data_IF_951735866830
#
_entry.id   IF_951735866830
#
_cell.length_a   1.000
_cell.length_b   1.000
_cell.length_c   1.000
_cell.angle_alpha   90.00
_cell.angle_beta   90.00
_cell.angle_gamma   90.00
#
_symmetry.space_group_name_H-M   'P 1'
#
loop_
_entity.id
_entity.type
_entity.pdbx_description
1 polymer ?
#
# COMPACT_ATOMS: atom_id res chain seq x y z
N UNK A 1 30.12 -19.98 2.23
CA UNK A 1 29.38 -20.09 1.52
C UNK A 1 28.40 -18.77 1.50
N UNK A 2 27.84 -18.16 2.51
CA UNK A 2 27.25 -17.58 2.87
C UNK A 2 27.31 -16.17 2.51
N UNK A 3 28.54 -15.96 2.40
CA UNK A 3 29.26 -14.28 2.36
C UNK A 3 28.95 -14.37 0.38
N UNK A 4 29.33 -15.24 -0.48
CA UNK A 4 29.21 -15.20 -1.57
C UNK A 4 27.78 -15.25 -2.48
N UNK A 5 27.05 -15.92 -1.47
CA UNK A 5 25.74 -16.20 -1.98
C UNK A 5 25.08 -14.51 -1.36
N UNK A 6 25.71 -13.94 -0.12
CA UNK A 6 24.80 -12.88 -0.06
C UNK A 6 25.41 -11.79 -0.80
N UNK A 7 26.39 -11.65 -1.46
CA UNK A 7 27.15 -10.45 -2.38
C UNK A 7 26.58 -10.54 -4.17
N UNK A 8 25.91 -12.12 -4.46
CA UNK A 8 25.14 -12.35 -5.74
C UNK A 8 25.98 -12.75 -6.20
N UNK A 9 27.41 -13.38 -5.91
CA UNK A 9 28.45 -14.04 -6.56
C UNK A 9 28.36 -15.29 -6.93
N UNK A 10 27.49 -15.69 -7.81
CA UNK A 10 26.99 -17.16 -8.17
C UNK A 10 27.94 -17.71 -8.69
N UNK A 11 29.02 -17.10 -9.70
CA UNK A 11 30.25 -18.32 -9.67
C UNK A 11 31.06 -18.48 -8.82
N UNK A 12 31.45 -17.62 -7.57
CA UNK A 12 32.28 -18.12 -6.43
C UNK A 12 31.20 -19.19 -5.47
N UNK A 13 30.01 -19.45 -5.26
CA UNK A 13 29.06 -20.08 -4.74
C UNK A 13 29.03 -21.28 -5.88
N UNK A 14 29.01 -21.42 -6.81
CA UNK A 14 29.14 -22.57 -7.88
C UNK A 14 30.22 -23.27 -7.57
N UNK A 15 31.50 -22.44 -7.24
CA UNK A 15 33.19 -22.92 -7.55
C UNK A 15 32.85 -23.67 -5.88
N UNK A 16 32.42 -22.64 -4.96
CA UNK A 16 32.04 -23.49 -3.75
C UNK A 16 31.78 -25.07 -3.28
N UNK A 17 30.76 -24.79 -4.31
CA UNK A 17 29.78 -26.04 -3.85
C UNK A 17 30.48 -27.50 -4.77
N UNK A 18 30.96 -27.31 -6.02
CA UNK A 18 31.83 -28.17 -6.89
C UNK A 18 32.97 -28.88 -5.42
N UNK A 19 33.78 -27.86 -4.95
CA UNK A 19 34.79 -28.00 -4.35
C UNK A 19 35.08 -28.74 -2.93
N UNK A 20 34.20 -28.06 -2.32
CA UNK A 20 33.95 -28.17 -0.95
C UNK A 20 32.84 -28.74 -1.05
N UNK A 21 32.67 -29.31 0.64
CA UNK A 21 31.84 -29.98 1.81
C UNK A 21 31.08 -29.43 2.24
N UNK A 22 31.78 -28.27 3.05
CA UNK A 22 31.28 -27.73 4.34
C UNK A 22 29.97 -27.27 3.79
N UNK A 23 29.26 -26.88 2.94
CA UNK A 23 28.17 -26.15 2.36
C UNK A 23 28.09 -24.52 3.01
N UNK A 24 26.61 -24.40 3.18
CA UNK A 24 26.21 -22.97 4.21
C UNK A 24 26.35 -23.04 5.60
N UNK A 25 26.22 -22.42 6.08
CA UNK A 25 26.50 -22.20 8.19
C UNK A 25 25.14 -22.91 8.74
N UNK A 26 25.49 -23.88 10.00
CA UNK A 26 24.33 -24.87 10.44
C UNK A 26 23.13 -24.71 10.54
N UNK A 27 22.62 -23.33 10.58
CA UNK A 27 21.05 -23.27 10.17
C UNK A 27 20.55 -23.30 9.15
N UNK A 28 20.92 -23.12 7.78
CA UNK A 28 20.55 -22.81 6.87
C UNK A 28 20.27 -24.32 6.44
N UNK A 29 21.19 -25.09 6.59
CA UNK A 29 20.79 -26.45 6.23
C UNK A 29 20.32 -27.81 6.65
N UNK A 30 20.12 -27.20 7.70
CA UNK A 30 19.23 -29.00 8.82
C UNK A 30 17.66 -28.30 9.05
N UNK A 31 17.59 -27.25 8.74
CA UNK A 31 15.79 -27.19 8.69
C UNK A 31 15.43 -26.03 7.30
N UNK A 32 13.86 -26.95 6.70
CA UNK A 32 13.29 -26.28 5.42
C UNK A 32 12.71 -24.99 5.89
N UNK A 33 13.10 -24.07 5.48
CA UNK A 33 11.88 -22.84 6.43
C UNK A 33 10.76 -22.57 5.14
N UNK A 34 11.41 -21.73 4.48
CA UNK A 34 9.97 -21.40 3.55
C UNK A 34 10.29 -21.55 1.88
N UNK A 35 11.47 -22.35 1.45
CA UNK A 35 11.51 -22.73 0.89
C UNK A 35 12.23 -24.36 0.24
N UNK A 36 11.47 -25.14 -0.85
CA UNK A 36 11.95 -26.48 -1.04
C UNK A 36 12.44 -26.51 -2.38
N UNK A 37 13.66 -27.48 -2.72
CA UNK A 37 14.40 -28.04 -3.79
C UNK A 37 14.22 -28.53 -4.25
N UNK A 38 13.37 -29.07 -5.73
CA UNK A 38 12.90 -30.58 -5.84
C UNK A 38 14.29 -30.65 -6.74
N UNK A 39 15.17 -30.48 -6.99
CA UNK A 39 16.46 -30.39 -8.29
C UNK A 39 15.80 -31.35 -9.46
N UNK A 40 14.75 -31.15 -9.80
CA UNK A 40 14.28 -31.54 -11.50
C UNK A 40 15.47 -30.61 -12.17
N UNK A 41 15.93 -31.30 -13.19
CA UNK A 41 16.58 -30.51 -13.96
C UNK A 41 15.93 -30.05 -15.15
N UNK A 42 15.18 -29.68 -15.11
CA UNK A 42 14.31 -28.98 -16.43
C UNK A 42 14.74 -28.49 -17.46
N UNK A 43 14.68 -28.47 -18.22
CA UNK A 43 15.08 -27.80 -19.39
C UNK A 43 16.68 -27.53 -19.67
N UNK A 44 17.45 -28.50 -18.48
CA UNK A 44 18.79 -28.30 -18.44
C UNK A 44 19.22 -29.86 -19.92
N UNK A 45 18.34 -30.61 -19.77
CA UNK A 45 18.81 -31.53 -20.79
C UNK A 45 18.69 -31.15 -22.54
N UNK A 46 18.04 -30.10 -22.04
CA UNK A 46 17.36 -29.66 -23.93
C UNK A 46 18.50 -28.29 -24.22
N UNK A 47 19.13 -27.97 -22.79
CA UNK A 47 19.95 -26.50 -23.25
C UNK A 47 21.32 -27.00 -23.60
N UNK A 48 21.75 -28.10 -22.41
CA UNK A 48 23.10 -29.38 -22.82
C UNK A 48 23.54 -29.61 -24.29
N UNK A 49 22.46 -29.44 -24.97
CA UNK A 49 21.95 -29.79 -26.57
C UNK A 49 22.30 -28.71 -27.36
N UNK A 50 22.32 -27.27 -27.28
CA UNK A 50 22.37 -26.07 -28.12
C UNK A 50 23.04 -24.77 -27.66
N UNK A 51 23.65 -24.70 -26.36
CA UNK A 51 24.20 -23.37 -26.57
C UNK A 51 25.94 -23.77 -25.74
N UNK A 52 27.18 -22.81 -25.51
CA UNK A 52 28.34 -22.17 -24.93
C UNK A 52 28.61 -23.56 -23.81
N UNK A 53 29.86 -24.05 -24.04
CA UNK A 53 30.58 -25.14 -23.38
C UNK A 53 30.66 -24.95 -22.16
N UNK A 54 30.78 -23.49 -21.53
CA UNK A 54 31.28 -23.52 -20.06
C UNK A 54 30.13 -23.61 -18.96
N UNK A 55 29.08 -23.09 -19.60
CA UNK A 55 27.95 -23.76 -18.30
C UNK A 55 27.32 -24.85 -18.58
N UNK A 56 27.13 -25.66 -19.74
CA UNK A 56 27.14 -26.93 -19.86
C UNK A 56 27.81 -28.02 -19.06
N UNK A 57 29.62 -27.82 -19.11
CA UNK A 57 30.64 -28.53 -18.18
C UNK A 57 30.20 -28.17 -16.81
N UNK A 58 29.99 -26.73 -16.22
CA UNK A 58 29.37 -26.68 -14.70
C UNK A 58 28.11 -27.27 -14.53
N UNK A 59 27.11 -27.38 -15.08
CA UNK A 59 25.76 -28.38 -14.74
C UNK A 59 25.86 -29.57 -15.06
N UNK A 60 27.02 -30.45 -16.18
CA UNK A 60 27.61 -31.73 -15.78
C UNK A 60 28.00 -32.09 -14.75
N UNK A 61 28.93 -31.10 -13.96
CA UNK A 61 29.36 -31.67 -12.61
C UNK A 61 28.69 -31.44 -11.52
N UNK A 62 27.90 -30.16 -11.47
CA UNK A 62 26.69 -30.36 -11.00
C UNK A 62 26.03 -31.84 -10.03
N UNK A 63 25.52 -31.90 -11.65
CA UNK A 63 25.31 -33.34 -11.79
C UNK A 63 25.64 -34.75 -11.02
N UNK A 64 26.87 -34.52 -11.13
CA UNK A 64 27.84 -35.45 -10.93
C UNK A 64 27.97 -35.44 -8.92
N UNK A 65 28.05 -33.90 -8.23
CA UNK A 65 27.66 -33.90 -7.00
C UNK A 65 26.33 -33.98 -6.40
N UNK A 66 25.41 -33.95 -7.09
CA UNK A 66 24.48 -33.96 -6.68
C UNK A 66 23.97 -35.90 -6.66
N UNK A 67 24.45 -36.17 -7.75
CA UNK A 67 24.33 -37.93 -7.60
C UNK A 67 25.58 -38.77 -6.65
N UNK A 68 26.46 -37.88 -6.08
CA UNK A 68 27.14 -38.34 -4.70
C UNK A 68 26.52 -37.64 -3.35
N UNK A 69 26.13 -37.05 -3.96
CA UNK A 69 25.24 -36.19 -2.61
C UNK A 69 24.09 -35.59 -2.49
N UNK A 70 22.98 -36.25 -2.65
CA UNK A 70 21.67 -35.49 -3.08
C UNK A 70 20.96 -34.59 -2.02
N UNK A 71 21.33 -34.87 -0.38
CA UNK A 71 20.47 -34.17 0.37
C UNK A 71 21.62 -33.17 0.76
N UNK A 72 22.86 -33.07 0.37
CA UNK A 72 23.73 -31.86 0.83
C UNK A 72 23.55 -31.11 -0.26
N UNK A 73 23.22 -31.49 -1.53
CA UNK A 73 22.95 -30.43 -2.93
C UNK A 73 21.48 -30.00 -2.40
N UNK A 74 21.05 -30.18 -2.13
CA UNK A 74 19.43 -29.92 -2.22
C UNK A 74 19.81 -28.81 -0.98
N UNK A 75 20.20 -28.90 0.30
CA UNK A 75 20.38 -28.18 1.51
C UNK A 75 20.78 -27.08 1.05
N UNK A 76 22.04 -27.01 0.46
CA UNK A 76 22.81 -26.02 -0.59
C UNK A 76 22.00 -24.86 -1.16
N UNK A 77 21.48 -25.84 -2.69
CA UNK A 77 20.47 -24.98 -3.41
C UNK A 77 19.20 -24.29 -2.46
N UNK A 78 18.66 -24.83 -1.68
CA UNK A 78 17.83 -24.01 -0.93
C UNK A 78 17.95 -22.82 -0.13
N UNK A 79 19.16 -22.90 0.66
CA UNK A 79 20.15 -21.85 1.04
C UNK A 79 20.43 -20.69 0.57
N UNK A 80 20.89 -20.90 -0.74
CA UNK A 80 20.68 -19.93 -1.90
C UNK A 80 19.91 -19.43 -2.26
N UNK A 81 18.77 -20.22 -2.32
CA UNK A 81 17.62 -19.65 -3.18
C UNK A 81 17.15 -18.70 -1.80
N UNK A 82 16.85 -18.93 -0.13
CA UNK A 82 16.42 -18.23 0.35
C UNK A 82 17.16 -17.24 0.79
N UNK A 83 18.72 -16.99 0.62
CA UNK A 83 19.10 -15.55 0.72
C UNK A 83 18.90 -15.04 -0.38
N UNK A 84 18.99 -15.77 -1.93
CA UNK A 84 18.44 -14.83 -3.18
C UNK A 84 17.42 -14.58 -3.07
N UNK A 85 15.57 -14.94 -1.78
CA UNK A 85 14.87 -14.16 -1.63
C UNK A 85 15.55 -12.72 -0.69
N UNK A 86 15.76 -13.20 -0.23
CA UNK A 86 16.08 -12.00 0.78
C UNK A 86 16.88 -10.60 0.16
N UNK A 87 17.86 -11.25 -0.37
CA UNK A 87 18.44 -9.82 -1.04
C UNK A 87 17.58 -9.58 -2.73
N UNK A 88 16.69 -10.02 -3.22
CA UNK A 88 16.02 -9.50 -4.41
C UNK A 88 16.87 -9.85 -5.48
N UNK A 89 17.93 -11.00 -5.55
CA UNK A 89 19.14 -11.57 -6.27
C UNK A 89 18.17 -12.23 -7.13
N UNK A 90 17.37 -11.55 -8.56
CA UNK A 90 16.87 -12.36 -9.40
C UNK A 90 18.13 -12.96 -10.43
N UNK A 91 19.20 -12.87 -10.67
CA UNK A 91 20.30 -13.85 -11.10
C UNK A 91 20.19 -15.17 -10.65
N UNK A 92 20.05 -15.00 -9.13
CA UNK A 92 20.32 -16.67 -8.65
C UNK A 92 18.86 -16.84 -8.80
N UNK A 93 17.85 -16.72 -8.62
CA UNK A 93 16.58 -17.37 -8.73
C UNK A 93 16.90 -17.75 -10.27
N UNK A 94 16.56 -16.81 -11.12
CA UNK A 94 16.85 -17.20 -12.78
C UNK A 94 17.34 -18.51 -12.64
N UNK A 95 18.89 -18.61 -12.15
CA UNK A 95 19.64 -19.88 -12.62
C UNK A 95 19.04 -21.12 -11.54
N UNK A 96 18.49 -20.87 -10.30
CA UNK A 96 17.90 -22.03 -9.60
C UNK A 96 16.06 -22.52 -10.08
N UNK A 97 15.97 -21.72 -11.01
CA UNK A 97 14.34 -21.94 -11.33
C UNK A 97 14.35 -23.26 -12.16
N UNK A 98 15.12 -23.32 -12.83
CA UNK A 98 15.21 -24.85 -13.69
C UNK A 98 15.31 -26.07 -12.66
N UNK A 99 16.05 -25.66 -11.60
CA UNK A 99 16.05 -26.86 -10.45
C UNK A 99 14.51 -27.30 -9.67
N UNK A 100 13.80 -26.63 -10.11
CA UNK A 100 12.39 -26.77 -9.43
C UNK A 100 12.27 -26.18 -7.82
N UNK A 101 12.15 -24.79 -8.03
CA UNK A 101 12.22 -23.92 -6.41
C UNK A 101 10.39 -24.04 -6.20
N UNK A 102 10.77 -24.34 -5.27
CA UNK A 102 9.12 -24.23 -4.53
C UNK A 102 8.72 -23.65 -3.42
N UNK A 103 8.04 -22.80 -3.17
CA UNK A 103 8.09 -22.28 -1.88
C UNK A 103 6.88 -22.78 -0.55
N UNK A 104 7.08 -23.07 -0.18
CA UNK A 104 6.35 -23.93 0.88
C UNK A 104 5.57 -22.80 1.72
N UNK A 105 6.25 -21.55 2.12
CA UNK A 105 5.73 -20.47 2.77
C UNK A 105 4.94 -19.08 2.06
N UNK A 106 4.24 -18.71 2.59
CA UNK A 106 3.96 -17.04 2.04
C UNK A 106 4.96 -15.84 2.41
N UNK A 107 5.96 -16.31 3.11
CA UNK A 107 6.68 -15.52 4.02
C UNK A 107 7.76 -14.96 2.77
N UNK A 108 8.64 -15.60 1.73
CA UNK A 108 9.07 -14.59 0.74
C UNK A 108 8.56 -13.88 -0.10
N UNK A 109 7.38 -13.89 -0.48
CA UNK A 109 6.45 -12.96 -1.17
C UNK A 109 6.40 -11.91 -0.36
N UNK A 110 5.82 -12.61 0.92
CA UNK A 110 5.51 -10.96 2.01
C UNK A 110 6.62 -10.30 2.55
N UNK A 111 7.67 -10.89 2.37
CA UNK A 111 8.95 -10.15 2.86
C UNK A 111 9.40 -9.15 1.60
N UNK A 112 9.05 -9.59 -0.16
CA UNK A 112 9.50 -8.61 -1.23
C UNK A 112 8.27 -7.84 -0.68
N UNK A 113 7.31 -7.85 -0.65
CA UNK A 113 6.09 -6.34 -0.79
C UNK A 113 6.52 -5.48 0.57
N UNK A 114 6.92 -5.89 1.54
CA UNK A 114 7.29 -5.07 2.76
C UNK A 114 8.71 -4.32 2.43
N UNK A 115 9.78 -5.07 1.40
CA UNK A 115 10.69 -4.41 1.24
C UNK A 115 10.78 -3.86 0.35
N UNK A 116 9.72 -3.43 -0.54
CA UNK A 116 9.10 -2.67 -1.93
C UNK A 116 10.11 -2.99 -3.12
N UNK A 117 10.57 -4.09 -2.77
CA UNK A 117 11.01 -5.01 -3.94
C UNK A 117 10.06 -5.27 -5.48
N UNK A 118 9.59 -4.55 -6.13
CA UNK A 118 8.93 -4.97 -7.16
C UNK A 118 9.20 -5.74 -8.37
N UNK A 119 10.66 -5.88 -8.03
CA UNK A 119 11.13 -6.51 -9.22
C UNK A 119 11.00 -8.05 -8.81
N UNK A 120 11.49 -8.16 -7.43
CA UNK A 120 10.96 -9.83 -7.01
C UNK A 120 9.60 -10.47 -6.85
N UNK A 121 8.96 -9.21 -6.59
CA UNK A 121 7.28 -9.79 -6.56
C UNK A 121 6.82 -9.74 -7.90
N UNK A 122 7.06 -9.63 -9.05
CA UNK A 122 6.75 -9.75 -10.32
C UNK A 122 7.56 -10.96 -10.86
N UNK A 123 8.68 -11.27 -10.25
CA UNK A 123 9.17 -12.46 -10.68
C UNK A 123 8.71 -13.76 -10.31
N UNK A 124 8.23 -13.53 -8.52
CA UNK A 124 7.59 -14.63 -8.31
C UNK A 124 6.21 -14.85 -8.91
N UNK A 125 5.45 -13.55 -8.79
CA UNK A 125 4.40 -13.77 -9.75
C UNK A 125 4.24 -14.29 -10.99
N UNK A 126 5.28 -13.76 -12.22
CA UNK A 126 5.54 -14.54 -13.91
C UNK A 126 6.04 -15.83 -13.16
N UNK A 127 6.37 -16.71 -12.26
CA UNK A 127 6.54 -18.08 -12.51
C UNK A 127 5.92 -18.88 -11.79
N UNK A 128 4.64 -18.34 -11.39
CA UNK A 128 3.32 -18.93 -10.93
C UNK A 128 3.77 -19.46 -9.36
N UNK A 129 4.48 -18.88 -8.74
CA UNK A 129 4.52 -18.86 -7.51
C UNK A 129 2.73 -18.31 -6.80
N UNK A 130 2.20 -18.70 -5.97
CA UNK A 130 1.14 -18.03 -5.66
C UNK A 130 1.42 -16.92 -5.25
N UNK A 131 0.84 -15.69 -5.42
CA UNK A 131 0.58 -14.88 -4.33
C UNK A 131 -0.67 -14.29 -3.86
N UNK A 132 -1.29 -15.91 -3.84
CA UNK A 132 -2.82 -15.78 -3.73
C UNK A 132 -3.70 -15.06 -2.35
N UNK A 133 -2.81 -14.55 -1.22
CA UNK A 133 -3.20 -13.92 -0.02
C UNK A 133 -3.92 -12.40 -0.77
N UNK A 134 -5.32 -12.46 -0.09
CA UNK A 134 -6.03 -10.85 0.03
C UNK A 134 -4.91 -9.98 0.90
N UNK A 135 -4.17 -10.80 1.62
CA UNK A 135 -3.64 -9.78 2.45
C UNK A 135 -2.13 -8.97 2.28
N UNK A 136 -1.78 -9.51 0.77
CA UNK A 136 -0.53 -8.95 0.21
C UNK A 136 -0.18 -7.73 0.09
N UNK A 137 -1.89 -7.12 -0.52
CA UNK A 137 -2.27 -5.63 -0.87
C UNK A 137 -1.64 -4.67 0.72
N UNK A 138 -2.54 -5.37 1.68
CA UNK A 138 -2.47 -4.85 3.02
C UNK A 138 -0.91 -4.68 3.59
N UNK A 139 -0.01 -5.26 2.54
CA UNK A 139 1.23 -5.23 3.08
C UNK A 139 2.09 -4.14 2.10
N UNK A 140 1.62 -3.89 1.33
CA UNK A 140 2.25 -2.81 0.32
C UNK A 140 2.23 -1.35 0.69
N UNK A 141 3.08 -1.10 1.39
CA UNK A 141 3.71 0.62 2.21
C UNK A 141 3.93 1.40 0.76
N UNK A 142 4.38 0.87 -0.20
CA UNK A 142 4.18 1.28 -1.40
C UNK A 142 3.85 1.32 -2.63
N UNK A 143 3.66 2.54 -3.29
CA UNK A 143 2.60 3.02 -4.24
C UNK A 143 2.70 2.06 -5.66
N UNK A 144 4.08 1.56 -6.07
CA UNK A 144 4.23 1.29 -6.90
C UNK A 144 3.55 -0.26 -6.66
N UNK A 145 4.55 -1.05 -6.08
CA UNK A 145 4.01 -2.31 -5.25
C UNK A 145 2.74 -2.63 -5.24
N UNK A 146 1.89 -1.11 -4.25
CA UNK A 146 -0.12 -1.72 -4.34
C UNK A 146 -0.59 -1.45 -5.39
N UNK A 147 -0.29 -0.39 -6.36
CA UNK A 147 -1.08 -0.14 -7.77
C UNK A 147 -0.77 -1.59 -8.60
N UNK A 148 0.69 -1.93 -8.72
CA UNK A 148 0.81 -3.42 -9.70
C UNK A 148 -0.23 -4.20 -9.15
N UNK A 149 -0.21 -4.98 -7.74
CA UNK A 149 -0.85 -5.21 -7.10
C UNK A 149 -2.45 -5.87 -7.29
N UNK A 150 -2.25 -4.64 -7.17
CA UNK A 150 -4.50 -4.07 -7.89
C UNK A 150 -4.32 -4.20 -9.37
N UNK A 151 -3.62 -3.95 -10.07
CA UNK A 151 -3.88 -4.38 -11.33
C UNK A 151 -3.83 -6.04 -12.03
N UNK A 152 -3.34 -6.76 -10.82
CA UNK A 152 -3.41 -7.94 -10.84
C UNK A 152 -4.31 -8.79 -10.63
N UNK A 153 -5.91 -7.98 -9.86
CA UNK A 153 -6.61 -8.33 -9.64
C UNK A 153 -6.75 -8.41 -7.63
N UNK A 154 -5.70 -7.89 -6.90
CA UNK A 154 -5.87 -7.45 -5.78
C UNK A 154 -6.82 -5.99 -4.68
N UNK A 155 -7.47 -6.88 -3.99
CA UNK A 155 -8.50 -5.83 -3.89
C UNK A 155 -8.52 -4.94 -3.05
N UNK A 156 -8.76 -3.92 -2.43
CA UNK A 156 -8.70 -2.70 -1.64
C UNK A 156 -9.52 -3.80 -0.29
N UNK A 157 -9.65 -3.97 0.30
CA UNK A 157 -11.17 -4.42 1.21
C UNK A 157 -11.20 -3.43 2.29
N UNK A 158 -10.22 -3.13 2.92
CA UNK A 158 -9.89 -2.43 4.69
C UNK A 158 -9.77 -0.87 4.25
N UNK A 159 -10.04 0.29 5.13
CA UNK A 159 -9.45 1.39 5.66
C UNK A 159 -8.00 1.54 6.34
N UNK A 160 -7.45 -0.23 7.17
CA UNK A 160 -6.75 0.09 7.59
C UNK A 160 -5.08 0.67 6.79
N UNK A 161 -5.09 0.02 5.62
CA UNK A 161 -3.95 0.71 4.82
C UNK A 161 -3.78 2.14 4.75
N UNK A 162 -4.60 2.77 4.61
CA UNK A 162 -4.68 4.20 4.56
C UNK A 162 -3.98 4.66 6.05
N UNK A 163 -4.90 4.25 7.17
CA UNK A 163 -4.42 4.86 8.32
C UNK A 163 -3.08 4.53 8.64
N UNK A 164 -2.42 3.29 7.96
CA UNK A 164 -0.82 2.73 8.14
C UNK A 164 -0.30 3.81 7.24
N UNK A 165 -0.25 3.99 5.87
CA UNK A 165 -0.15 4.97 4.89
C UNK A 165 -0.08 6.67 5.29
N UNK A 166 -0.85 6.81 5.78
CA UNK A 166 -1.00 8.19 6.61
C UNK A 166 0.00 8.54 8.01
N UNK A 167 0.08 7.11 8.26
CA UNK A 167 0.99 7.02 10.04
C UNK A 167 3.03 7.12 9.32
N UNK A 168 2.85 6.53 8.35
CA UNK A 168 4.02 6.74 7.35
C UNK A 168 4.50 7.94 6.70
N UNK A 169 2.97 8.55 6.76
CA UNK A 169 3.60 9.94 5.95
C UNK A 169 3.58 9.72 4.41
N UNK A 170 2.98 8.45 4.00
CA UNK A 170 2.82 8.43 2.69
C UNK A 170 1.80 8.67 1.85
N UNK A 171 1.59 9.88 1.95
CA UNK A 171 0.48 11.13 1.44
C UNK A 171 -0.23 10.24 -0.29
N UNK A 172 0.74 9.56 -1.33
CA UNK A 172 0.27 9.37 -2.44
C UNK A 172 0.15 7.90 -2.46
N UNK A 173 0.27 7.12 -1.49
CA UNK A 173 -0.37 5.82 -1.09
C UNK A 173 -1.85 5.93 -0.19
N UNK A 174 -1.33 6.57 0.81
CA UNK A 174 -3.01 6.91 0.93
C UNK A 174 -3.79 7.84 0.46
N UNK A 175 -4.29 8.34 -0.61
CA UNK A 175 -4.53 9.24 -1.42
C UNK A 175 -5.58 7.73 -2.38
N UNK A 176 -4.21 6.83 -2.97
CA UNK A 176 -4.54 6.77 -3.87
C UNK A 176 -5.64 5.18 -3.36
N UNK A 177 -5.21 4.77 -2.12
CA UNK A 177 -6.26 3.55 -1.32
C UNK A 177 -7.32 4.51 -0.95
N UNK A 178 -7.63 5.53 -0.55
CA UNK A 178 -8.84 6.11 -0.40
C UNK A 178 -10.22 6.16 -1.63
N UNK A 179 -9.26 6.65 -3.16
CA UNK A 179 -9.60 6.89 -4.12
C UNK A 179 -10.24 5.69 -4.71
N UNK A 180 -9.43 4.66 -4.75
CA UNK A 180 -9.53 2.99 -5.28
C UNK A 180 -10.38 2.24 -4.26
N UNK A 181 -9.93 2.24 -2.92
CA UNK A 181 -11.42 1.48 -2.06
C UNK A 181 -12.42 1.99 -1.88
N UNK A 182 -12.91 1.05 -0.97
CA UNK A 182 -14.44 1.62 -0.43
C UNK A 182 -14.50 2.69 0.40
N UNK A 183 -16.20 3.27 0.20
CA UNK A 183 -16.40 4.48 0.73
C UNK A 183 -15.45 4.84 2.27
N UNK A 184 -15.18 6.29 2.54
CA UNK A 184 -14.49 6.10 3.60
C UNK A 184 -15.37 6.16 5.08
N UNK A 185 -15.22 5.19 6.25
CA UNK A 185 -16.27 5.10 6.93
C UNK A 185 -16.01 6.76 7.75
N UNK A 186 -16.90 6.54 9.10
CA UNK A 186 -16.58 8.50 9.75
C UNK A 186 -15.45 7.88 10.88
N UNK A 187 -15.54 6.60 10.96
CA UNK A 187 -14.26 6.20 11.90
C UNK A 187 -12.64 6.23 11.56
N UNK A 188 -12.31 5.72 10.52
CA UNK A 188 -11.08 5.78 9.77
C UNK A 188 -10.83 7.67 9.19
N UNK A 189 -11.85 8.15 8.58
CA UNK A 189 -12.25 9.18 8.06
C UNK A 189 -11.24 10.49 9.15
N UNK A 190 -12.26 10.63 10.37
CA UNK A 190 -11.92 11.20 11.47
C UNK A 190 -11.16 11.12 11.78
N UNK A 191 -10.08 9.69 12.33
CA UNK A 191 -8.65 9.44 12.21
C UNK A 191 -7.83 10.26 11.94
N UNK A 192 -8.04 10.25 10.46
CA UNK A 192 -6.90 10.37 9.35
C UNK A 192 -6.97 12.26 9.35
N UNK A 193 -8.47 12.61 10.15
CA UNK A 193 -8.54 13.68 10.06
C UNK A 193 -7.53 14.57 10.79
N UNK A 194 -7.84 14.11 12.17
CA UNK A 194 -7.60 14.56 13.70
C UNK A 194 -6.29 14.54 13.81
N UNK A 195 -5.88 13.38 13.92
CA UNK A 195 -4.75 12.99 14.18
C UNK A 195 -3.55 13.09 13.38
N UNK A 196 -3.60 12.59 12.16
CA UNK A 196 -2.80 12.88 11.29
C UNK A 196 -2.93 14.38 9.84
N UNK A 197 -4.17 15.47 10.62
CA UNK A 197 -3.98 16.70 10.12
C UNK A 197 -4.70 16.59 8.59
N UNK A 198 -4.81 15.31 7.62
CA UNK A 198 -5.47 15.48 6.24
C UNK A 198 -6.57 16.38 6.28
N UNK A 199 -6.99 17.37 6.38
CA UNK A 199 -8.32 17.79 6.47
C UNK A 199 -8.88 17.28 5.11
N UNK A 200 -7.70 17.83 3.85
CA UNK A 200 -8.70 17.61 2.42
C UNK A 200 -9.45 16.60 2.40
N UNK A 201 -9.34 15.20 2.82
CA UNK A 201 -9.73 13.90 2.80
C UNK A 201 -11.49 14.17 3.37
N UNK A 202 -11.67 14.99 4.06
CA UNK A 202 -13.25 15.32 4.90
C UNK A 202 -14.04 15.74 3.72
N UNK A 203 -13.66 16.41 2.02
CA UNK A 203 -14.68 15.99 1.16
C UNK A 203 -15.09 14.95 0.68
N UNK A 204 -14.31 13.75 1.34
CA UNK A 204 -14.68 12.73 0.64
C UNK A 204 -15.38 11.56 1.84
N UNK A 205 -15.91 12.19 2.92
CA UNK A 205 -16.70 11.76 3.82
C UNK A 205 -18.34 12.06 3.32
N UNK A 206 -19.26 10.99 3.72
CA UNK A 206 -20.50 11.49 3.24
C UNK A 206 -20.96 12.24 3.98
N UNK A 207 -22.68 12.84 3.39
CA UNK A 207 -22.49 14.63 4.29
C UNK A 207 -22.98 14.50 5.49
N UNK A 208 -23.82 13.22 6.11
CA UNK A 208 -24.08 12.64 7.16
C UNK A 208 -22.66 12.44 8.29
N UNK A 209 -21.47 11.89 7.75
CA UNK A 209 -20.58 11.88 8.73
C UNK A 209 -19.37 12.76 8.60
N UNK A 210 -19.64 13.86 7.60
CA UNK A 210 -19.02 15.47 7.35
C UNK A 210 -19.95 16.00 8.90
N UNK A 211 -21.18 15.92 8.90
CA UNK A 211 -21.83 16.83 9.73
C UNK A 211 -21.86 16.13 11.64
N UNK A 212 -21.68 14.71 11.48
CA UNK A 212 -21.31 14.31 12.36
C UNK A 212 -20.14 14.87 13.34
N UNK A 213 -18.86 14.71 12.62
CA UNK A 213 -17.63 15.43 12.76
C UNK A 213 -17.78 16.51 12.63
N UNK A 214 -18.69 17.48 12.39
CA UNK A 214 -18.37 19.14 12.72
C UNK A 214 -19.08 19.08 14.42
N UNK A 215 -20.25 18.89 14.43
CA UNK A 215 -20.83 18.54 15.60
C UNK A 215 -20.21 18.51 16.75
N UNK A 216 -19.25 16.77 16.42
CA UNK A 216 -18.32 16.78 18.01
C UNK A 216 -16.96 17.20 18.08
N UNK A 217 -16.77 18.30 17.12
CA UNK A 217 -15.46 19.14 17.04
C UNK A 217 -16.37 20.14 17.89
N UNK A 218 -17.34 21.04 17.59
CA UNK A 218 -18.06 21.85 18.43
C UNK A 218 -18.08 21.62 19.38
N UNK A 219 -18.53 20.57 20.09
CA UNK A 219 -19.38 20.17 21.63
C UNK A 219 -17.78 20.17 22.21
N UNK A 220 -16.61 19.22 21.68
CA UNK A 220 -15.44 19.37 22.39
C UNK A 220 -14.52 20.77 22.27
N UNK A 221 -14.93 21.43 21.95
CA UNK A 221 -14.31 22.68 21.02
C UNK A 221 -12.95 22.41 21.23
N UNK A 222 -12.47 21.57 19.61
CA UNK A 222 -11.28 20.87 19.64
C UNK A 222 -11.35 21.48 18.30
N UNK A 223 -10.02 21.78 17.49
CA UNK A 223 -9.60 21.80 16.03
C UNK A 223 -10.53 23.08 15.03
N UNK A 224 -10.51 24.59 15.58
CA UNK A 224 -11.21 25.18 14.94
C UNK A 224 -10.86 25.44 13.32
N UNK A 225 -9.45 25.38 13.18
CA UNK A 225 -8.79 25.38 11.71
C UNK A 225 -9.90 24.43 11.15
N UNK A 226 -10.27 23.47 11.95
CA UNK A 226 -10.87 21.92 10.70
C UNK A 226 -12.36 22.68 11.07
N UNK A 227 -12.83 23.23 11.94
CA UNK A 227 -14.63 23.62 11.56
C UNK A 227 -14.83 24.45 10.50
N UNK A 228 -13.58 25.35 10.59
CA UNK A 228 -13.54 26.69 9.64
C UNK A 228 -13.60 25.89 7.89
N UNK A 229 -12.59 24.66 7.94
CA UNK A 229 -12.12 24.21 6.90
C UNK A 229 -13.42 22.83 6.13
N UNK A 230 -13.84 22.50 6.65
CA UNK A 230 -15.25 21.68 6.42
C UNK A 230 -16.03 22.70 6.03
N UNK A 231 -16.49 23.45 7.13
CA UNK A 231 -18.02 24.74 6.69
C UNK A 231 -17.46 25.39 5.15
N UNK A 232 -16.03 25.35 5.17
CA UNK A 232 -15.69 26.59 3.72
C UNK A 232 -15.70 25.77 2.69
N UNK A 233 -15.92 24.15 2.66
CA UNK A 233 -15.33 23.58 1.68
C UNK A 233 -16.68 22.53 1.31
N UNK A 234 -17.41 22.32 2.12
CA UNK A 234 -18.61 21.40 2.46
C UNK A 234 -20.00 22.17 1.80
N UNK A 235 -20.43 21.80 0.65
CA UNK A 235 -21.99 21.59 0.03
C UNK A 235 -22.22 20.84 0.98
N UNK A 236 -23.50 21.61 1.66
CA UNK A 236 -24.47 20.69 2.44
C UNK A 236 -26.28 20.58 2.04
N UNK A 237 -26.21 19.76 1.36
CA UNK A 237 -27.61 19.75 0.57
C UNK A 237 -28.86 19.78 1.25
N UNK A 238 -28.76 18.54 2.83
CA UNK A 238 -29.66 18.62 3.54
C UNK A 238 -30.22 19.51 4.28
N UNK A 239 -31.57 20.06 4.53
CA UNK A 239 -31.86 21.47 5.29
C UNK A 239 -31.77 20.87 7.09
N UNK A 240 -31.96 19.67 7.58
CA UNK A 240 -31.93 19.36 8.91
C UNK A 240 -30.48 19.36 9.15
N UNK A 241 -29.92 18.61 8.13
CA UNK A 241 -28.16 18.85 8.30
C UNK A 241 -27.26 19.84 8.25
N UNK A 242 -27.56 21.05 8.06
CA UNK A 242 -27.64 22.85 8.35
C UNK A 242 -28.20 23.49 9.49
N UNK A 243 -29.85 22.94 9.97
CA UNK A 243 -30.34 23.70 11.17
C UNK A 243 -28.88 22.77 12.08
N UNK A 244 -28.53 21.45 12.17
CA UNK A 244 -28.24 20.96 13.07
C UNK A 244 -26.60 21.53 13.51
N UNK A 245 -26.16 21.91 12.32
CA UNK A 245 -25.06 22.86 12.29
C UNK A 245 -25.20 24.34 12.91
N UNK A 246 -26.27 25.01 12.78
CA UNK A 246 -25.99 26.48 13.03
C UNK A 246 -26.78 26.42 14.15
N UNK A 247 -27.51 25.11 15.29
CA UNK A 247 -27.86 25.45 16.38
C UNK A 247 -26.73 25.12 17.13
N UNK A 248 -25.63 23.92 16.72
CA UNK A 248 -24.55 23.68 17.64
C UNK A 248 -23.82 24.72 17.39
N UNK A 249 -23.75 25.69 16.41
CA UNK A 249 -22.48 26.89 16.25
C UNK A 249 -22.98 27.60 17.38
N UNK A 250 -24.44 27.98 17.31
CA UNK A 250 -24.79 28.98 18.81
C UNK A 250 -24.18 28.80 19.99
N UNK A 251 -24.38 27.20 19.86
CA UNK A 251 -24.33 27.03 21.35
C UNK A 251 -22.96 26.44 21.74
N UNK A 252 -21.89 26.95 20.78
CA UNK A 252 -20.33 26.97 20.58
C UNK A 252 -19.97 27.71 21.97
N UNK A 253 -18.80 27.58 22.53
CA UNK A 253 -18.17 28.40 23.63
C UNK A 253 -17.77 29.88 22.53
N UNK A 254 -18.05 30.74 23.30
CA UNK A 254 -17.97 32.12 22.58
C UNK A 254 -16.68 32.50 22.15
N UNK A 255 -15.37 31.87 22.62
CA UNK A 255 -14.24 32.12 21.71
C UNK A 255 -14.30 31.55 20.34
N UNK A 256 -14.35 30.23 20.35
CA UNK A 256 -15.09 29.32 19.13
C UNK A 256 -16.25 30.16 18.11
N UNK A 257 -17.50 31.03 18.54
CA UNK A 257 -18.16 31.14 17.96
C UNK A 257 -17.66 32.65 17.59
N UNK A 258 -16.84 33.45 18.33
CA UNK A 258 -16.01 34.60 17.66
C UNK A 258 -15.23 34.58 16.91
N UNK A 259 -14.38 33.76 16.90
CA UNK A 259 -13.26 33.08 15.83
C UNK A 259 -14.24 32.38 14.69
N UNK A 260 -15.08 31.95 14.45
CA UNK A 260 -15.89 31.36 13.30
C UNK A 260 -16.66 32.65 12.53
N UNK A 261 -16.75 33.96 13.70
CA UNK A 261 -17.53 35.08 12.79
C UNK A 261 -16.71 35.41 12.14
N UNK A 262 -15.33 35.81 12.68
CA UNK A 262 -14.38 36.71 11.88
C UNK A 262 -13.44 35.52 10.91
N UNK A 263 -14.17 34.37 10.56
CA UNK A 263 -12.92 33.60 9.41
C UNK A 263 -13.92 32.93 8.69
N UNK A 264 -15.63 32.95 8.72
CA UNK A 264 -16.47 32.57 7.51
C UNK A 264 -17.29 33.74 7.28
N UNK A 265 -17.63 34.40 7.46
CA UNK A 265 -18.48 36.36 7.82
C UNK A 265 -18.24 36.37 6.58
N UNK A 266 -16.65 36.95 5.87
CA UNK A 266 -16.08 36.97 4.68
C UNK A 266 -16.63 36.23 3.76
N UNK A 267 -16.34 34.95 3.61
CA UNK A 267 -16.79 34.56 2.77
C UNK A 267 -18.06 34.15 2.45
N UNK A 268 -18.88 34.59 1.60
CA UNK A 268 -20.12 34.65 0.94
C UNK A 268 -20.69 33.38 0.98
N UNK A 269 -20.35 31.80 0.50
CA UNK A 269 -20.81 30.57 0.63
C UNK A 269 -20.85 30.46 1.72
N UNK A 270 -20.41 30.67 3.08
CA UNK A 270 -20.72 30.18 4.34
C UNK A 270 -21.75 30.84 5.24
N UNK A 271 -22.10 32.19 4.16
CA UNK A 271 -23.30 33.07 5.55
C UNK A 271 -24.56 32.25 5.81
N UNK A 272 -24.94 31.32 5.04
CA UNK A 272 -25.31 30.22 5.75
C UNK A 272 -25.72 30.01 7.33
N UNK A 273 -24.18 29.86 7.81
CA UNK A 273 -24.04 29.26 9.15
C UNK A 273 -24.79 29.90 10.06
N UNK A 274 -24.57 31.87 9.38
CA UNK A 274 -24.80 32.19 10.91
C UNK A 274 -26.90 32.83 10.41
N UNK A 275 -26.98 32.31 9.16
CA UNK A 275 -28.78 33.17 9.36
C UNK A 275 -29.89 32.56 10.50
N UNK A 276 -30.42 33.03 10.61
CA UNK A 276 -31.57 33.08 11.54
C UNK A 276 -32.41 32.59 10.32
N UNK A 277 -33.57 31.22 10.87
CA UNK A 277 -34.72 31.08 10.15
C UNK A 277 -35.77 31.95 11.08
N UNK A 278 -35.33 32.92 10.49
CA UNK A 278 -36.80 34.29 10.52
C UNK A 278 -37.64 34.89 8.97
N UNK A 279 -38.49 34.24 9.14
CA UNK A 279 -39.40 34.60 7.81
C UNK A 279 -39.30 34.97 6.19
N UNK A 280 -39.77 33.83 5.54
CA UNK A 280 -40.40 33.48 4.77
C UNK A 280 -40.49 34.99 4.10
N UNK A 281 -39.93 35.70 2.78
CA UNK A 281 -40.26 36.89 2.22
C UNK A 281 -40.21 36.58 0.91
N UNK A 282 -41.25 35.99 0.44
CA UNK A 282 -41.88 35.48 -1.11
C UNK A 282 -40.96 36.48 -2.19
N UNK A 283 -39.82 36.14 -2.16
CA UNK A 283 -38.69 36.51 -3.12
C UNK A 283 -38.29 35.49 -4.30
N UNK A 284 -38.79 35.20 -5.68
CA UNK A 284 -37.78 34.67 -6.08
C UNK A 284 -36.81 35.22 -6.14
N UNK A 285 -35.99 34.16 -5.44
CA UNK A 285 -34.69 33.78 -5.82
C UNK A 285 -34.51 32.59 -6.32
N UNK A 286 -34.46 32.92 -8.00
CA UNK A 286 -34.00 32.17 -8.78
C UNK A 286 -32.36 31.78 -8.65
N UNK A 287 -32.30 30.44 -7.71
CA UNK A 287 -30.87 30.10 -7.92
C UNK A 287 -30.23 29.71 -9.54
N UNK A 288 -29.54 30.63 -9.62
CA UNK A 288 -28.68 31.23 -10.30
C UNK A 288 -27.90 29.80 -10.16
N UNK A 289 -28.18 28.80 -11.07
CA UNK A 289 -27.19 27.62 -11.25
C UNK A 289 -25.76 28.18 -12.00
N UNK A 290 -24.89 28.80 -10.95
CA UNK A 290 -23.46 28.96 -11.05
C UNK A 290 -22.49 28.12 -11.17
N UNK A 291 -22.24 27.27 -12.13
CA UNK A 291 -21.52 26.39 -13.16
C UNK A 291 -20.12 26.27 -11.93
N UNK A 292 -20.62 25.80 -10.73
CA UNK A 292 -19.92 25.00 -9.51
C UNK A 292 -19.14 23.70 -10.09
N UNK A 293 -19.32 23.35 -11.10
CA UNK A 293 -18.17 22.67 -11.71
C UNK A 293 -16.61 22.76 -11.67
N UNK A 294 -16.27 24.24 -11.67
CA UNK A 294 -14.81 24.58 -11.44
C UNK A 294 -14.40 24.59 -9.91
N UNK A 295 -14.77 24.37 -9.34
CA UNK A 295 -14.70 24.52 -7.37
C UNK A 295 -14.00 22.73 -7.30
N UNK A 296 -15.29 21.80 -7.68
CA UNK A 296 -15.21 20.62 -7.74
C UNK A 296 -13.94 20.06 -8.74
N UNK A 297 -13.94 20.45 -10.01
CA UNK A 297 -12.59 20.52 -10.93
C UNK A 297 -11.24 20.78 -10.45
N UNK A 298 -11.73 21.98 -9.33
CA UNK A 298 -10.12 22.34 -9.16
C UNK A 298 -9.56 21.93 -8.19
N UNK A 299 -10.57 21.21 -6.87
CA UNK A 299 -10.15 20.27 -6.05
C UNK A 299 -9.67 19.16 -6.12
N UNK A 300 -10.36 18.42 -7.06
CA UNK A 300 -10.17 17.01 -7.53
C UNK A 300 -8.50 17.23 -8.37
N UNK A 301 -8.31 18.53 -8.99
CA UNK A 301 -7.32 18.72 -9.81
C UNK A 301 -5.35 18.91 -8.88
N UNK A 302 -6.26 19.67 -7.78
CA UNK A 302 -5.28 19.84 -6.66
C UNK A 302 -4.97 18.81 -6.10
N UNK A 303 -5.92 17.39 -5.51
CA UNK A 303 -5.58 16.54 -4.88
C UNK A 303 -5.34 15.53 -5.92
N UNK A 304 -4.97 15.62 -7.08
CA UNK A 304 -4.43 14.69 -7.96
C UNK A 304 -3.07 15.25 -8.39
N UNK A 305 -2.88 16.52 -7.88
CA UNK A 305 -1.42 17.36 -8.40
C UNK A 305 -0.13 17.50 -7.20
N UNK A 306 -0.84 17.58 -5.65
CA UNK A 306 -0.34 17.69 -4.73
C UNK A 306 -0.12 16.43 -4.03
#
# INVERSE_FOLDING_TARGET
>A
MDSAAYNGHLDVVLYLLKNRSEGFSGNAMETPQDIEMLCLFRNIDSEISQSNSQSNQQLQRLKVVFEERPDFFRGCLRSLAEIACERGNLKILDWLYPFGLELCSTIPTRNAVRRRDLALVRWFYRNGYEVNEPVLLELALDVDVARWLYEHGFQIVSHELAELAANCRNIPLMRWLIERGPPLDLATGTTLVIKYSYFEITWMLAEEDRVCMVLELLRNNNNRELIWWVLRQTEIKDQDSLRSIRNAVKDAPSNTLIWLQDNLSPVEACNWVFQHTGKRSTGDFTIERREDGNAKKSLIRFWRRS
#
